data_IF_776063786482
#
_entry.id   IF_776063786482
#
_cell.length_a   1.000
_cell.length_b   1.000
_cell.length_c   1.000
_cell.angle_alpha   90.00
_cell.angle_beta   90.00
_cell.angle_gamma   90.00
#
_symmetry.space_group_name_H-M   'P 1'
#
loop_
_entity.id
_entity.type
_entity.pdbx_description
1 polymer ?
#
# COMPACT_ATOMS: atom_id res chain seq x y z
N UNK A 1 20.08 1.94 13.85
CA UNK A 1 18.27 2.50 13.61
C UNK A 1 18.04 1.67 12.24
N UNK A 2 17.54 0.93 12.10
CA UNK A 2 16.93 0.03 10.69
C UNK A 2 15.82 1.23 9.71
N UNK A 3 16.59 1.92 8.76
CA UNK A 3 16.39 2.59 7.55
C UNK A 3 15.39 1.81 7.24
N UNK A 4 14.39 2.12 6.51
CA UNK A 4 13.47 2.06 5.80
C UNK A 4 13.24 2.24 4.34
N UNK A 5 13.07 2.36 3.23
CA UNK A 5 13.11 3.08 1.93
C UNK A 5 11.73 2.59 1.74
N UNK A 6 11.07 3.34 1.51
CA UNK A 6 9.57 3.23 0.60
C UNK A 6 9.14 4.26 -0.59
N UNK A 7 8.25 4.39 -1.38
CA UNK A 7 7.78 5.25 -2.28
C UNK A 7 6.43 5.33 -1.85
N UNK A 8 5.88 6.39 -1.46
CA UNK A 8 4.79 7.20 -1.54
C UNK A 8 4.63 8.02 -2.44
N UNK A 9 3.35 8.03 -3.16
CA UNK A 9 2.78 9.32 -4.00
C UNK A 9 3.91 9.24 -5.06
N UNK A 10 4.43 8.17 -5.85
CA UNK A 10 5.63 8.66 -6.74
C UNK A 10 6.94 9.22 -6.24
N UNK A 11 6.77 9.58 -5.15
CA UNK A 11 8.18 10.04 -4.12
C UNK A 11 8.59 8.74 -3.69
N UNK A 12 10.20 9.20 -3.68
CA UNK A 12 10.85 7.96 -2.11
C UNK A 12 11.34 8.49 -1.14
N UNK A 13 10.87 8.21 -0.28
CA UNK A 13 10.92 8.81 1.02
C UNK A 13 11.96 7.41 1.85
N UNK A 14 13.37 8.05 2.27
CA UNK A 14 14.16 7.86 3.20
C UNK A 14 13.41 7.87 4.94
N UNK A 15 12.70 6.87 5.56
CA UNK A 15 12.24 7.47 6.85
C UNK A 15 12.95 6.99 7.79
N UNK A 16 13.24 7.24 8.71
CA UNK A 16 14.17 6.90 10.08
C UNK A 16 13.06 7.92 11.49
N UNK A 17 12.55 6.97 12.67
CA UNK A 17 12.02 7.53 13.26
C UNK A 17 13.15 7.83 14.48
N UNK A 18 13.70 9.21 14.58
CA UNK A 18 14.58 9.29 16.21
C UNK A 18 14.06 9.14 17.44
N UNK A 19 13.94 8.52 18.73
CA UNK A 19 13.55 8.72 19.97
C UNK A 19 14.25 10.10 20.52
N UNK A 20 13.45 11.15 20.61
CA UNK A 20 13.63 12.18 21.11
C UNK A 20 15.07 12.44 21.48
N UNK A 21 16.27 12.59 20.83
CA UNK A 21 17.25 13.66 21.49
C UNK A 21 18.21 13.82 19.67
N UNK A 22 18.25 14.72 19.86
CA UNK A 22 19.19 15.41 18.87
C UNK A 22 20.55 14.99 17.73
N UNK A 23 20.32 14.39 17.04
CA UNK A 23 21.69 14.97 16.01
C UNK A 23 21.81 14.99 14.15
N UNK A 24 21.95 16.53 14.61
CA UNK A 24 22.11 16.67 13.20
C UNK A 24 23.54 16.07 12.82
N UNK A 25 23.00 15.18 11.52
CA UNK A 25 24.37 14.88 10.38
C UNK A 25 24.21 15.07 8.93
N UNK A 26 25.05 15.89 8.39
CA UNK A 26 24.69 15.92 6.97
C UNK A 26 25.18 15.06 6.38
N UNK A 27 24.17 15.20 5.12
CA UNK A 27 24.83 13.88 4.03
C UNK A 27 24.51 13.78 2.86
N UNK A 28 25.20 14.90 2.14
CA UNK A 28 25.41 15.04 0.83
C UNK A 28 25.16 14.22 -0.25
N UNK A 29 24.16 14.44 -1.11
CA UNK A 29 24.12 13.69 -2.47
C UNK A 29 23.22 15.09 -3.32
N UNK A 30 24.03 14.94 -4.59
CA UNK A 30 23.75 16.47 -5.71
C UNK A 30 22.61 15.42 -6.64
N UNK A 31 21.70 16.02 -6.87
CA UNK A 31 20.94 16.50 -8.35
C UNK A 31 19.91 17.03 -7.66
N UNK A 32 19.23 18.44 -8.29
CA UNK A 32 18.62 19.42 -8.11
C UNK A 32 17.10 19.29 -8.02
N UNK A 33 16.25 18.90 -7.21
CA UNK A 33 15.18 19.10 -7.01
C UNK A 33 15.33 20.11 -5.92
N UNK A 34 14.91 21.36 -5.48
CA UNK A 34 14.17 22.15 -4.26
C UNK A 34 13.45 21.73 -3.82
N UNK A 35 13.22 20.72 -3.05
CA UNK A 35 11.79 19.97 -2.42
C UNK A 35 11.01 21.07 -1.66
N UNK A 36 10.18 21.14 -1.81
CA UNK A 36 9.27 22.56 -0.54
C UNK A 36 9.02 21.45 0.39
N UNK A 37 9.78 21.76 1.69
CA UNK A 37 9.89 21.01 3.05
C UNK A 37 8.49 20.99 3.46
N UNK A 38 8.08 21.91 3.38
CA UNK A 38 6.24 21.84 3.51
C UNK A 38 5.15 20.73 3.12
N UNK A 39 5.84 20.58 1.38
CA UNK A 39 5.33 19.72 0.38
C UNK A 39 5.63 18.43 1.22
N UNK A 40 6.64 18.17 1.81
CA UNK A 40 7.35 16.69 1.75
C UNK A 40 6.42 16.47 2.96
N UNK A 41 6.25 17.44 4.31
CA UNK A 41 5.56 17.44 5.39
C UNK A 41 4.15 17.08 5.50
N UNK A 42 3.55 17.56 4.64
CA UNK A 42 2.09 18.04 4.36
C UNK A 42 1.96 16.59 3.78
N UNK A 43 2.67 15.94 3.00
CA UNK A 43 2.42 14.72 2.16
C UNK A 43 2.89 13.33 3.41
N UNK A 44 4.09 13.33 4.52
CA UNK A 44 3.70 12.69 5.26
C UNK A 44 2.50 12.48 6.47
N UNK A 45 2.36 13.61 6.32
CA UNK A 45 1.17 13.82 7.49
C UNK A 45 -0.16 13.18 6.71
N UNK A 46 -0.42 13.35 5.68
CA UNK A 46 -2.01 12.90 4.71
C UNK A 46 -1.65 11.57 4.99
N UNK A 47 -0.48 10.51 4.84
CA UNK A 47 0.15 9.31 4.28
C UNK A 47 0.14 8.76 5.46
N UNK A 48 0.80 9.25 6.63
CA UNK A 48 0.30 8.29 7.79
C UNK A 48 -0.80 8.94 8.49
N UNK A 49 -1.65 9.72 8.29
CA UNK A 49 -2.77 10.50 8.74
C UNK A 49 -2.47 10.95 10.18
N UNK A 50 -1.60 11.54 10.20
CA UNK A 50 -0.58 12.60 12.01
C UNK A 50 -1.99 13.50 12.63
N UNK A 51 -2.65 14.54 11.48
CA UNK A 51 -3.06 14.99 11.89
C UNK A 51 -4.61 14.67 11.94
N UNK A 52 -5.08 13.89 10.93
CA UNK A 52 -6.26 13.06 11.33
C UNK A 52 -6.68 12.34 12.57
N UNK A 53 -5.62 11.95 13.27
CA UNK A 53 -6.61 11.01 14.42
C UNK A 53 -5.17 11.27 15.30
N UNK A 54 -5.57 11.57 16.29
CA UNK A 54 -4.90 11.34 17.92
C UNK A 54 -5.10 9.34 18.03
N UNK A 55 -3.85 8.97 17.99
CA UNK A 55 -3.68 8.13 18.19
C UNK A 55 -3.77 7.52 19.31
N UNK A 56 -2.91 7.86 20.39
CA UNK A 56 -3.25 7.64 21.75
C UNK A 56 -4.37 7.79 22.10
N UNK A 57 -4.97 8.77 21.67
CA UNK A 57 -6.81 8.78 22.46
C UNK A 57 -7.24 7.42 22.06
N UNK A 58 -7.39 7.38 20.29
CA UNK A 58 -7.73 6.11 20.04
C UNK A 58 -7.84 4.56 20.72
N UNK A 59 -5.70 4.76 20.85
CA UNK A 59 -5.53 3.21 21.49
C UNK A 59 -6.13 3.24 22.91
N UNK A 60 -6.28 4.11 23.87
CA UNK A 60 -6.99 4.64 25.15
C UNK A 60 -8.61 3.74 25.11
N UNK A 61 -9.45 4.65 24.04
CA UNK A 61 -10.57 4.39 23.86
C UNK A 61 -10.74 2.56 23.30
N UNK A 62 -10.22 2.21 22.56
CA UNK A 62 -10.19 0.82 22.38
C UNK A 62 -10.10 -0.41 23.49
N UNK A 63 -8.62 0.53 23.97
CA UNK A 63 -8.08 -0.36 25.60
C UNK A 63 -9.49 -0.17 26.38
N UNK A 64 -10.14 1.04 26.79
CA UNK A 64 -11.43 0.96 27.29
C UNK A 64 -12.82 -0.39 27.20
N UNK A 65 -12.77 -0.37 25.94
CA UNK A 65 -13.90 -0.87 24.72
C UNK A 65 -13.26 -2.74 25.63
N UNK A 66 -12.09 -2.90 25.15
CA UNK A 66 -11.23 -4.15 25.18
C UNK A 66 -10.57 -4.33 25.97
N UNK A 67 -11.26 -4.44 27.77
CA UNK A 67 -9.29 -4.45 28.32
C UNK A 67 -8.55 -5.81 27.99
N UNK A 68 -8.87 -6.86 28.12
CA UNK A 68 -8.83 -8.00 28.05
C UNK A 68 -7.49 -8.55 26.92
N UNK A 69 -8.16 -8.30 25.90
CA UNK A 69 -7.12 -8.46 24.58
C UNK A 69 -6.56 -7.13 23.73
N UNK A 70 -7.22 -6.03 23.74
CA UNK A 70 -6.49 -4.58 23.43
C UNK A 70 -6.04 -4.09 24.00
N UNK A 71 -6.36 -4.11 25.38
CA UNK A 71 -5.68 -3.31 26.11
C UNK A 71 -4.34 -3.64 26.70
N UNK A 72 -4.19 -5.31 26.89
CA UNK A 72 -3.02 -5.72 26.37
C UNK A 72 -1.81 -5.68 25.60
N UNK A 73 -2.17 -5.85 24.35
CA UNK A 73 -1.48 -5.67 23.12
C UNK A 73 -0.96 -4.27 23.20
N UNK A 74 -1.57 -3.37 23.26
CA UNK A 74 -1.28 -1.82 22.78
C UNK A 74 -0.02 -1.35 23.87
N UNK A 75 0.18 -2.02 25.37
CA UNK A 75 0.88 -1.93 25.66
C UNK A 75 2.92 -2.48 25.00
N UNK A 76 2.34 -3.07 24.08
CA UNK A 76 3.77 -3.78 23.46
C UNK A 76 3.70 -3.18 22.08
N UNK A 77 2.81 -2.30 21.57
CA UNK A 77 2.48 -2.26 20.33
C UNK A 77 2.05 -0.72 19.76
N UNK A 78 2.43 0.58 20.67
CA UNK A 78 2.22 1.89 20.57
C UNK A 78 2.41 2.42 19.40
N UNK A 79 1.74 3.34 18.99
CA UNK A 79 1.79 4.33 17.31
C UNK A 79 1.69 2.92 16.28
N UNK A 80 0.91 2.51 16.60
CA UNK A 80 0.23 1.99 14.56
C UNK A 80 -1.23 2.74 14.31
N UNK A 81 -0.59 2.93 13.20
CA UNK A 81 -1.19 3.95 12.68
C UNK A 81 -1.72 2.89 11.13
N UNK A 82 -3.22 3.97 10.76
CA UNK A 82 -3.53 2.82 9.20
C UNK A 82 -3.03 4.02 8.20
N UNK A 83 -2.33 3.22 7.29
CA UNK A 83 -1.86 4.30 6.17
C UNK A 83 -3.09 4.39 5.11
N UNK A 84 -3.08 6.05 4.95
CA UNK A 84 -3.63 6.22 3.46
C UNK A 84 -3.10 6.38 2.60
N UNK A 85 -2.69 5.06 2.15
CA UNK A 85 -2.36 4.75 0.49
C UNK A 85 -3.13 4.87 -0.68
N UNK A 86 -2.17 4.99 -1.95
CA UNK A 86 -3.31 5.42 -3.19
C UNK A 86 -4.21 4.31 -3.90
N UNK A 87 -5.04 4.69 -3.91
CA UNK A 87 -6.60 3.55 -4.49
C UNK A 87 -6.80 2.91 -5.00
N UNK A 88 -5.15 3.01 -6.17
CA UNK A 88 -5.42 1.92 -7.61
C UNK A 88 -4.01 0.70 -6.93
N UNK A 89 -3.07 1.35 -6.72
CA UNK A 89 -1.91 0.74 -5.64
C UNK A 89 -2.43 -0.27 -4.63
N UNK A 90 -3.48 0.32 -3.46
CA UNK A 90 -3.82 -0.46 -2.90
C UNK A 90 -5.13 -1.88 -3.74
N UNK A 91 -5.72 -1.32 -4.29
CA UNK A 91 -7.12 -2.33 -5.34
C UNK A 91 -6.14 -3.25 -5.86
N UNK A 92 -4.78 -3.33 -6.25
CA UNK A 92 -3.65 -4.08 -6.99
C UNK A 92 -2.79 -5.27 -5.91
N UNK A 93 -2.72 -4.38 -5.17
CA UNK A 93 -1.93 -5.19 -3.52
C UNK A 93 -2.76 -6.10 -3.35
N UNK A 94 -4.20 -5.53 -3.12
CA UNK A 94 -4.91 -6.69 -2.07
C UNK A 94 -5.85 -7.54 -3.35
N UNK A 95 -5.73 -7.43 -4.60
CA UNK A 95 -5.56 -8.35 -5.60
C UNK A 95 -4.98 -9.45 -5.34
N UNK A 96 -3.64 -8.91 -5.66
CA UNK A 96 -2.48 -9.84 -5.12
C UNK A 96 -2.37 -10.21 -3.99
N UNK A 97 -2.86 -10.54 -2.76
CA UNK A 97 -3.00 -10.58 -1.13
C UNK A 97 -3.99 -12.02 -1.42
N UNK A 98 -5.15 -12.00 -2.09
CA UNK A 98 -6.02 -12.89 -2.03
C UNK A 98 -5.23 -14.46 -1.69
N UNK A 99 -5.82 -14.79 -0.48
CA UNK A 99 -5.10 -15.85 -0.14
C UNK A 99 -3.54 -16.89 -0.71
N UNK A 100 -2.82 -15.93 0.32
CA UNK A 100 -1.68 -15.26 -0.17
C UNK A 100 -0.88 -14.84 1.31
N UNK A 101 0.62 -15.44 1.29
CA UNK A 101 1.44 -14.52 2.43
C UNK A 101 1.96 -13.14 1.88
N UNK A 102 2.36 -12.79 3.38
CA UNK A 102 3.06 -11.05 3.21
C UNK A 102 4.70 -11.36 1.85
N UNK A 103 5.14 -12.21 2.60
CA UNK A 103 6.76 -12.32 1.90
C UNK A 103 6.45 -12.37 0.07
N UNK A 104 5.29 -13.48 -0.55
CA UNK A 104 5.11 -13.66 -1.65
C UNK A 104 4.10 -12.14 -2.27
N UNK A 105 3.36 -11.84 -1.46
CA UNK A 105 2.42 -10.49 -1.85
C UNK A 105 3.56 -9.00 -2.29
N UNK A 106 4.61 -8.94 -0.83
CA UNK A 106 5.23 -8.22 -1.29
C UNK A 106 6.46 -8.48 -2.99
N UNK A 107 6.70 -9.52 -3.21
CA UNK A 107 7.48 -9.87 -4.46
C UNK A 107 5.98 -9.86 -5.55
N UNK A 108 5.18 -9.95 -5.60
CA UNK A 108 4.42 -9.63 -6.79
C UNK A 108 4.19 -8.09 -6.92
N UNK A 109 3.83 -7.76 -5.65
CA UNK A 109 3.35 -5.98 -5.96
C UNK A 109 5.09 -5.48 -6.98
N UNK A 110 6.32 -5.60 -6.16
CA UNK A 110 7.34 -5.48 -6.80
C UNK A 110 7.69 -5.76 -8.10
N UNK A 111 7.09 -6.59 -8.53
CA UNK A 111 7.51 -7.41 -10.37
C UNK A 111 6.53 -6.72 -10.98
N UNK A 112 5.13 -6.42 -10.53
CA UNK A 112 4.44 -5.06 -11.14
C UNK A 112 4.91 -3.70 -11.65
N UNK A 113 5.75 -3.43 -10.30
CA UNK A 113 6.46 -2.22 -10.34
C UNK A 113 7.33 -2.12 -10.97
N UNK A 114 8.49 -3.01 -11.10
CA UNK A 114 9.70 -3.65 -11.92
C UNK A 114 9.40 -3.70 -13.27
N UNK A 115 7.84 -4.29 -14.21
CA UNK A 115 7.65 -4.55 -15.21
C UNK A 115 7.55 -3.38 -15.75
N UNK A 116 6.13 -2.99 -15.41
CA UNK A 116 4.98 -1.86 -15.47
C UNK A 116 5.50 -0.64 -14.85
N UNK A 117 6.20 -0.16 -14.18
CA UNK A 117 6.39 1.09 -13.54
C UNK A 117 7.22 1.91 -13.89
N UNK A 118 7.48 3.00 -13.65
CA UNK A 118 8.42 4.09 -14.31
C UNK A 118 9.75 3.93 -12.78
N UNK A 119 11.04 4.23 -13.88
CA UNK A 119 11.59 3.78 -12.93
C UNK A 119 12.39 5.30 -12.25
N UNK A 120 12.43 5.21 -10.67
CA UNK A 120 12.67 6.38 -10.14
C UNK A 120 14.69 7.03 -10.00
N UNK A 121 15.44 5.95 -10.15
CA UNK A 121 16.35 6.01 -10.67
C UNK A 121 16.96 4.82 -9.71
N UNK A 122 18.20 4.22 -9.11
CA UNK A 122 19.29 3.63 -8.52
C UNK A 122 19.39 4.36 -6.79
N UNK A 123 19.01 3.37 -5.88
CA UNK A 123 18.93 3.92 -4.52
C UNK A 123 20.10 3.04 -3.81
N UNK A 124 21.19 3.39 -2.79
CA UNK A 124 22.06 2.84 -2.34
C UNK A 124 21.22 3.00 -0.55
N UNK A 125 21.36 1.44 0.24
CA UNK A 125 21.45 1.80 1.27
C UNK A 125 22.21 0.82 2.33
N UNK A 126 22.61 0.99 3.79
CA UNK A 126 23.37 0.48 4.29
C UNK A 126 24.56 0.88 3.96
N UNK A 127 24.59 2.17 4.12
CA UNK A 127 26.09 3.12 3.96
C UNK A 127 26.85 2.99 2.38
N UNK A 128 26.13 2.32 1.42
CA UNK A 128 26.66 2.08 0.07
C UNK A 128 26.77 0.92 -0.41
N UNK A 129 26.41 -0.03 0.64
CA UNK A 129 26.55 -1.32 -0.20
C UNK A 129 25.63 -2.46 -0.77
N UNK A 130 24.20 -1.53 -0.26
CA UNK A 130 23.60 -2.49 -1.56
C UNK A 130 22.75 -1.50 -2.29
N UNK A 131 22.73 -1.84 -3.83
CA UNK A 131 22.40 -0.56 -4.75
C UNK A 131 21.18 -1.29 -5.20
N UNK A 132 19.92 -0.69 -5.41
CA UNK A 132 18.70 -1.69 -6.21
C UNK A 132 17.80 -0.07 -6.82
N UNK A 133 17.34 -0.59 -7.83
CA UNK A 133 16.53 0.04 -9.06
C UNK A 133 15.04 0.70 -7.80
N UNK A 134 14.36 1.55 -7.51
CA UNK A 134 13.02 1.98 -7.17
C UNK A 134 12.11 2.37 -8.24
N UNK A 135 10.88 1.68 -8.04
CA UNK A 135 10.02 2.12 -9.53
C UNK A 135 8.81 3.53 -8.69
N UNK A 136 8.22 3.73 -9.67
CA UNK A 136 6.75 3.64 -9.34
C UNK A 136 5.65 2.71 -9.38
N UNK A 137 4.54 2.68 -8.65
CA UNK A 137 3.19 1.85 -8.94
C UNK A 137 3.06 2.05 -10.17
N UNK A 138 2.70 1.26 -11.29
CA UNK A 138 2.36 1.09 -12.53
C UNK A 138 1.12 2.11 -12.70
N UNK A 139 0.60 3.15 -13.28
CA UNK A 139 -0.66 3.99 -14.07
C UNK A 139 -1.49 3.02 -14.73
N UNK A 140 -2.85 3.35 -14.32
CA UNK A 140 -3.89 2.02 -15.06
C UNK A 140 -3.48 2.11 -16.44
N UNK A 141 -2.97 3.19 -17.16
CA UNK A 141 -2.53 2.94 -18.37
C UNK A 141 -1.71 2.22 -18.94
N UNK A 142 -0.35 2.32 -17.97
CA UNK A 142 0.65 1.27 -17.99
C UNK A 142 0.18 -0.30 -17.45
N UNK A 143 -0.60 -0.36 -17.15
CA UNK A 143 -1.66 -1.40 -16.71
C UNK A 143 -1.83 -2.20 -17.76
N UNK A 144 -2.52 -1.51 -18.69
CA UNK A 144 -3.19 -2.02 -19.95
C UNK A 144 -2.10 -2.76 -20.84
N UNK A 145 -1.37 -2.93 -20.70
CA UNK A 145 -0.04 -3.26 -21.44
C UNK A 145 0.27 -4.52 -20.81
N UNK A 146 -0.14 -5.11 -19.73
CA UNK A 146 -0.24 -6.11 -18.80
C UNK A 146 -1.04 -7.24 -20.00
N UNK A 147 -0.75 -8.00 -20.57
CA UNK A 147 -1.77 -9.01 -20.73
C UNK A 147 -1.58 -10.19 -20.09
N UNK A 148 -2.77 -11.07 -19.85
CA UNK A 148 -2.71 -12.68 -19.03
C UNK A 148 -1.14 -13.15 -19.34
N UNK A 149 -1.29 -13.53 -20.82
CA UNK A 149 0.00 -14.46 -20.93
C UNK A 149 1.36 -14.03 -20.81
N UNK A 150 1.46 -12.66 -21.02
CA UNK A 150 2.97 -12.06 -20.13
C UNK A 150 2.66 -11.84 -18.12
N UNK A 151 1.41 -11.66 -17.95
CA UNK A 151 1.65 -11.85 -16.39
C UNK A 151 1.58 -13.32 -16.29
N UNK A 152 1.55 -14.33 -17.22
CA UNK A 152 1.95 -15.67 -17.26
C UNK A 152 3.51 -16.10 -16.94
N UNK A 153 3.90 -15.73 -17.95
CA UNK A 153 5.27 -15.75 -18.53
C UNK A 153 6.07 -15.31 -17.79
N UNK A 154 6.47 -13.92 -17.52
CA UNK A 154 6.97 -13.28 -16.06
C UNK A 154 7.16 -14.43 -14.55
N UNK A 155 6.02 -14.75 -14.44
CA UNK A 155 5.85 -15.73 -13.92
C UNK A 155 7.08 -16.88 -13.91
N UNK A 156 7.14 -17.62 -14.90
CA UNK A 156 7.79 -19.08 -15.32
C UNK A 156 9.03 -18.77 -15.56
N UNK A 157 9.59 -17.17 -15.62
CA UNK A 157 11.13 -17.27 -15.72
C UNK A 157 11.39 -16.81 -14.26
N UNK A 158 10.44 -15.50 -13.44
CA UNK A 158 11.03 -15.12 -12.10
C UNK A 158 10.57 -15.41 -10.76
N UNK A 159 9.95 -16.86 -11.12
CA UNK A 159 9.62 -17.97 -9.67
C UNK A 159 8.35 -17.27 -8.92
N UNK A 160 7.69 -15.84 -9.27
CA UNK A 160 6.54 -15.19 -8.50
C UNK A 160 5.00 -15.87 -8.83
N UNK A 161 4.67 -16.82 -9.08
CA UNK A 161 3.55 -17.36 -9.43
C UNK A 161 2.89 -16.46 -9.00
N UNK A 162 1.57 -15.51 -10.10
CA UNK A 162 0.68 -14.62 -9.51
C UNK A 162 -0.57 -15.73 -9.74
N UNK A 163 -0.65 -17.25 -10.15
CA UNK A 163 -1.94 -17.47 -10.66
C UNK A 163 -2.79 -16.78 -11.45
N UNK A 164 -4.38 -17.45 -10.77
CA UNK A 164 -5.73 -17.51 -11.13
C UNK A 164 -5.13 -15.37 -10.97
N UNK A 165 -4.94 -14.64 -9.93
CA UNK A 165 -4.99 -13.34 -10.07
C UNK A 165 -4.75 -12.83 -11.07
N UNK A 166 -3.26 -13.22 -12.06
CA UNK A 166 -3.33 -12.33 -13.41
C UNK A 166 -4.11 -12.00 -13.86
N UNK A 167 -5.60 -12.74 -13.71
CA UNK A 167 -6.88 -12.39 -14.79
C UNK A 167 -7.49 -11.89 -14.08
N UNK A 168 -7.18 -11.78 -12.61
CA UNK A 168 -7.75 -10.81 -12.02
C UNK A 168 -7.19 -9.32 -12.26
N UNK A 169 -5.92 -9.43 -12.34
CA UNK A 169 -5.52 -7.88 -12.42
C UNK A 169 -6.19 -7.30 -13.88
N UNK A 170 -6.10 -8.16 -15.23
CA UNK A 170 -6.52 -8.06 -16.33
C UNK A 170 -7.91 -7.09 -16.44
N UNK A 171 -9.13 -8.15 -15.57
CA UNK A 171 -10.20 -7.87 -15.60
C UNK A 171 -10.28 -6.67 -14.66
N UNK A 172 -9.72 -6.59 -14.12
CA UNK A 172 -9.75 -4.93 -13.14
C UNK A 172 -9.12 -4.13 -13.85
N UNK A 173 -8.17 -4.26 -14.76
CA UNK A 173 -7.83 -3.07 -15.48
C UNK A 173 -8.87 -2.64 -16.37
N UNK A 174 -9.72 -3.54 -17.48
CA UNK A 174 -9.94 -3.91 -18.37
C UNK A 174 -11.65 -2.81 -17.44
N UNK A 175 -12.38 -2.93 -15.99
CA UNK A 175 -13.26 -2.69 -15.75
C UNK A 175 -12.88 -1.21 -15.29
N UNK A 176 -11.90 -0.34 -14.68
CA UNK A 176 -11.58 0.65 -14.83
C UNK A 176 -11.96 1.22 -15.54
N UNK A 177 -11.15 0.78 -16.42
CA UNK A 177 -11.37 1.71 -17.91
C UNK A 177 -12.84 2.20 -18.60
N UNK A 178 -13.54 1.65 -17.78
CA UNK A 178 -14.85 1.68 -18.09
C UNK A 178 -15.36 3.01 -17.07
N UNK A 179 -14.56 3.18 -16.25
CA UNK A 179 -15.21 3.90 -15.29
C UNK A 179 -14.04 5.46 -15.91
N UNK A 180 -14.90 6.46 -15.00
CA UNK A 180 -14.35 7.88 -15.19
C UNK A 180 -13.11 8.18 -14.48
N UNK A 181 -12.13 9.03 -14.99
CA UNK A 181 -11.19 9.34 -14.47
C UNK A 181 -11.12 9.65 -12.91
N UNK A 182 -10.28 8.75 -12.05
CA UNK A 182 -10.20 9.39 -10.67
C UNK A 182 -11.65 8.75 -9.67
N UNK A 183 -12.54 7.57 -10.54
CA UNK A 183 -12.86 6.80 -9.78
C UNK A 183 -12.71 6.44 -8.74
N UNK A 184 -11.91 5.81 -8.32
CA UNK A 184 -11.80 5.09 -7.41
C UNK A 184 -11.31 6.17 -5.98
N UNK A 185 -10.72 7.18 -6.58
CA UNK A 185 -10.75 8.39 -5.37
C UNK A 185 -12.07 9.01 -5.13
N UNK A 186 -13.19 8.72 -5.83
CA UNK A 186 -14.68 9.09 -5.48
C UNK A 186 -14.99 8.15 -4.58
N UNK A 187 -14.67 7.03 -4.45
CA UNK A 187 -14.86 5.98 -3.18
C UNK A 187 -14.78 6.38 -2.14
N UNK A 188 -13.93 7.87 -1.73
CA UNK A 188 -13.88 8.50 -0.73
C UNK A 188 -14.53 9.46 0.21
N UNK A 189 -15.39 10.05 -0.88
CA UNK A 189 -16.38 10.65 -0.62
C UNK A 189 -17.43 10.39 0.28
N UNK A 190 -17.49 10.89 1.37
CA UNK A 190 -18.88 10.19 2.61
C UNK A 190 -20.04 10.88 2.02
N UNK A 191 -19.96 12.39 1.19
CA UNK A 191 -21.37 12.38 0.58
C UNK A 191 -22.17 11.62 -0.21
N UNK A 192 -21.33 11.06 -1.03
CA UNK A 192 -21.62 10.00 -2.28
C UNK A 192 -21.86 8.63 -1.72
N UNK A 193 -21.14 8.11 -0.25
CA UNK A 193 -20.60 6.78 -0.26
C UNK A 193 -20.78 7.16 1.21
N UNK A 194 -21.88 7.55 2.31
CA UNK A 194 -21.66 7.58 3.55
C UNK A 194 -21.34 6.46 4.32
N UNK A 195 -21.35 5.16 4.30
CA UNK A 195 -20.97 3.73 4.61
C UNK A 195 -19.61 2.95 3.66
N UNK A 196 -18.87 2.16 5.27
CA UNK A 196 -17.85 1.40 4.40
C UNK A 196 -19.12 0.26 3.67
N UNK A 197 -19.80 0.31 3.53
CA UNK A 197 -20.70 -1.35 2.91
C UNK A 197 -21.30 -0.79 1.29
N UNK A 198 -21.68 0.99 1.23
CA UNK A 198 -21.58 1.49 -0.22
C UNK A 198 -20.69 1.39 -0.87
N UNK A 199 -19.09 1.39 -0.71
CA UNK A 199 -17.97 1.67 -0.90
C UNK A 199 -17.52 0.13 -1.41
N UNK A 200 -18.30 -0.92 -0.31
CA UNK A 200 -17.51 -2.15 -0.64
C UNK A 200 -18.16 -3.02 -1.97
N UNK A 201 -19.48 -2.29 -1.91
CA UNK A 201 -20.65 -2.64 -2.82
C UNK A 201 -20.09 -2.31 -4.37
N UNK A 202 -19.07 -1.44 -4.09
CA UNK A 202 -18.50 -0.72 -5.53
C UNK A 202 -17.07 -1.32 -5.87
N UNK A 203 -16.40 -1.92 -4.68
CA UNK A 203 -15.34 -2.61 -4.68
C UNK A 203 -15.61 -4.07 -5.18
N UNK A 204 -16.57 -4.70 -4.52
CA UNK A 204 -17.37 -6.53 -4.76
C UNK A 204 -17.47 -6.51 -6.78
N UNK A 205 -17.35 -5.52 -7.15
CA UNK A 205 -17.68 -5.68 -8.59
C UNK A 205 -15.98 -6.31 -9.56
N UNK A 206 -15.21 -5.72 -8.67
CA UNK A 206 -13.85 -6.34 -8.74
C UNK A 206 -13.29 -7.42 -8.59
N UNK A 207 -12.86 -7.92 -9.91
CA UNK A 207 -12.14 -9.73 -9.68
C UNK A 207 -11.05 -9.94 -9.06
N UNK A 208 -11.54 -10.71 -7.78
CA UNK A 208 -10.77 -10.87 -6.77
C UNK A 208 -11.04 -10.00 -5.45
N UNK A 209 -11.69 -9.11 -5.81
CA UNK A 209 -12.36 -8.31 -4.60
C UNK A 209 -13.76 -8.86 -3.99
N UNK A 210 -13.85 -9.74 -2.57
CA UNK A 210 -14.92 -10.26 -2.21
C UNK A 210 -14.78 -10.08 -0.64
N UNK A 211 -16.04 -10.09 -0.12
CA UNK A 211 -15.98 -10.39 1.50
C UNK A 211 -15.20 -11.38 2.16
N UNK A 212 -14.57 -11.01 2.75
CA UNK A 212 -13.85 -12.37 3.75
C UNK A 212 -15.64 -12.59 4.82
N UNK A 213 -16.31 -11.82 5.07
CA UNK A 213 -17.86 -12.32 5.44
C UNK A 213 -18.46 -13.60 4.66
N UNK A 214 -18.58 -13.61 3.24
CA UNK A 214 -19.13 -15.02 2.45
C UNK A 214 -18.82 -15.94 2.73
N UNK A 215 -17.81 -16.42 3.88
CA UNK A 215 -17.93 -17.74 4.42
C UNK A 215 -19.10 -18.15 4.98
N UNK A 216 -19.85 -19.67 4.18
CA UNK A 216 -20.98 -19.58 4.77
C UNK A 216 -20.23 -20.59 6.47
N UNK A 217 -20.98 -20.19 7.94
CA UNK A 217 -20.68 -20.05 8.87
C UNK A 217 -19.68 -21.63 8.86
N UNK A 218 -18.94 -21.30 9.18
CA UNK A 218 -18.13 -22.53 9.56
C UNK A 218 -18.22 -22.56 10.65
N UNK A 219 -18.81 -23.74 11.17
CA UNK A 219 -19.21 -24.32 12.62
C UNK A 219 -18.28 -23.91 13.33
N UNK A 220 -18.74 -23.25 13.96
CA UNK A 220 -17.81 -23.48 15.38
C UNK A 220 -18.58 -24.37 16.23
N UNK A 221 -17.79 -25.31 16.06
CA UNK A 221 -18.49 -26.37 17.25
C UNK A 221 -17.40 -27.41 16.85
N UNK A 222 -16.78 -27.87 17.93
CA UNK A 222 -15.39 -28.27 18.94
C UNK A 222 -14.20 -27.90 18.94
#
# INVERSE_FOLDING_TARGET
MRKRLGSVTSRILDLASSSSSTDESNGSSSASDSFDEKEVEQLISDYFQIDNYDIEELHEHFAKVDPDLFGKIVKYYCGWRLLKMEPLETLFSFICSSNNNVSRITKMVQVLCEEYGECLGEFTIDDGVTTFPMYKFPTLEQLEECTEKELKYVLNFRKHNFGYRAKYIVQTVEKLKEKPEKYLYTLRDKEKYPTSLDVLNELKQFSGMSTFLELPEIAIHQ
#
